data_IF_977135460804
#
_entry.id   IF_977135460804
#
_cell.length_a   1.000
_cell.length_b   1.000
_cell.length_c   1.000
_cell.angle_alpha   90.00
_cell.angle_beta   90.00
_cell.angle_gamma   90.00
#
_symmetry.space_group_name_H-M   'P 1'
#
loop_
_entity.id
_entity.type
_entity.pdbx_description
1 polymer ?
#
# COMPACT_ATOMS: atom_id res chain seq x y z
N UNK A 1 37.21 -44.22 31.99
CA UNK A 1 36.32 -43.07 32.22
C UNK A 1 35.93 -42.19 31.59
N UNK A 2 34.65 -42.43 30.93
CA UNK A 2 34.05 -41.64 29.90
C UNK A 2 34.43 -39.94 30.18
N UNK A 3 34.01 -39.19 28.70
CA UNK A 3 33.69 -38.04 28.47
C UNK A 3 34.30 -37.97 26.93
N UNK A 4 33.25 -38.21 26.14
CA UNK A 4 33.16 -37.56 24.57
C UNK A 4 31.78 -36.54 24.89
N UNK A 5 32.49 -35.40 24.78
CA UNK A 5 31.39 -33.84 24.53
C UNK A 5 31.33 -33.76 22.89
N UNK A 6 29.88 -34.13 23.42
CA UNK A 6 29.05 -34.02 21.88
C UNK A 6 28.43 -32.63 22.03
N UNK A 7 29.39 -32.05 21.29
CA UNK A 7 28.75 -30.19 20.59
C UNK A 7 27.82 -30.52 19.79
N UNK A 8 26.43 -30.18 19.99
CA UNK A 8 25.32 -30.28 18.95
C UNK A 8 25.27 -28.27 18.67
N UNK A 9 25.35 -28.54 17.21
CA UNK A 9 26.09 -27.33 16.81
C UNK A 9 24.22 -27.24 16.18
N UNK A 10 23.33 -26.38 17.20
CA UNK A 10 21.46 -26.01 17.11
C UNK A 10 21.87 -24.95 15.40
N UNK A 11 22.14 -25.59 15.16
CA UNK A 11 22.00 -25.00 13.60
C UNK A 11 20.24 -23.90 13.60
N UNK A 12 20.06 -22.98 14.37
CA UNK A 12 18.54 -22.73 14.01
C UNK A 12 18.22 -22.61 12.53
N UNK A 13 17.14 -23.42 12.27
CA UNK A 13 16.98 -23.14 10.82
C UNK A 13 16.11 -21.30 10.32
N UNK A 14 17.34 -20.79 10.18
CA UNK A 14 16.52 -19.63 9.67
C UNK A 14 15.09 -19.75 9.00
N UNK A 15 14.08 -19.56 9.15
CA UNK A 15 12.51 -19.28 8.38
C UNK A 15 13.22 -18.39 7.69
N UNK A 16 13.47 -18.35 6.42
CA UNK A 16 13.66 -17.02 5.83
C UNK A 16 11.95 -17.44 5.43
N UNK A 17 11.56 -16.14 5.85
CA UNK A 17 9.69 -16.14 5.56
C UNK A 17 9.77 -15.24 4.01
N UNK A 18 9.70 -15.17 3.11
CA UNK A 18 9.51 -14.83 1.63
C UNK A 18 8.35 -13.98 1.71
N UNK A 19 8.71 -13.24 1.78
CA UNK A 19 7.92 -11.98 2.19
C UNK A 19 7.59 -12.10 0.42
N UNK A 20 6.43 -12.54 0.28
CA UNK A 20 5.87 -12.43 -1.38
C UNK A 20 6.04 -10.84 -1.73
N UNK A 21 6.42 -10.68 -2.78
CA UNK A 21 6.88 -9.70 -3.50
C UNK A 21 5.37 -9.06 -3.91
N UNK A 22 4.25 -8.57 -2.86
CA UNK A 22 2.78 -8.45 -3.95
C UNK A 22 3.04 -7.16 -5.23
N UNK A 23 3.72 -6.38 -5.46
CA UNK A 23 3.83 -6.17 -6.81
C UNK A 23 4.85 -6.64 -7.77
N UNK A 24 5.12 -7.82 -7.84
CA UNK A 24 5.46 -8.85 -9.07
C UNK A 24 4.03 -9.38 -9.65
N UNK A 25 3.31 -8.40 -10.45
CA UNK A 25 2.13 -8.50 -11.15
C UNK A 25 2.57 -9.46 -12.20
N UNK A 26 1.22 -10.07 -13.01
CA UNK A 26 1.94 -10.63 -13.78
C UNK A 26 1.62 -9.72 -15.25
N UNK A 27 1.89 -10.18 -16.31
CA UNK A 27 2.06 -9.07 -17.44
C UNK A 27 0.85 -8.45 -18.31
N UNK A 28 -0.26 -9.43 -17.87
CA UNK A 28 -1.67 -9.00 -18.10
C UNK A 28 -2.26 -8.30 -16.59
N UNK A 29 -1.82 -7.94 -16.10
CA UNK A 29 -2.74 -7.27 -14.97
C UNK A 29 -3.53 -6.67 -15.16
N UNK A 30 -5.13 -6.32 -14.84
CA UNK A 30 -6.13 -5.57 -15.26
C UNK A 30 -5.54 -4.55 -13.69
N UNK A 31 -5.91 -3.38 -13.55
CA UNK A 31 -6.28 -2.90 -12.21
C UNK A 31 -7.84 -2.80 -12.12
N UNK A 32 -8.21 -2.90 -10.55
CA UNK A 32 -9.40 -2.36 -10.37
C UNK A 32 -10.12 -1.30 -10.89
N UNK A 33 -11.86 -1.48 -11.12
CA UNK A 33 -12.34 -0.43 -11.75
C UNK A 33 -12.99 0.14 -10.58
N UNK A 34 -12.69 1.40 -10.37
CA UNK A 34 -13.17 2.31 -9.07
C UNK A 34 -15.10 2.17 -9.73
N UNK A 35 -15.70 2.26 -8.30
CA UNK A 35 -16.91 2.27 -8.20
C UNK A 35 -17.72 3.65 -9.55
N UNK A 36 -18.00 3.90 -10.39
CA UNK A 36 -18.46 4.71 -11.11
C UNK A 36 -19.42 5.71 -10.42
N UNK A 37 -20.03 5.48 -9.90
CA UNK A 37 -21.24 5.94 -8.86
C UNK A 37 -20.80 6.72 -7.74
N UNK A 38 -19.57 6.42 -6.74
CA UNK A 38 -18.92 6.54 -6.10
C UNK A 38 -18.20 7.83 -6.53
N UNK A 39 -16.67 7.83 -7.50
CA UNK A 39 -16.37 8.90 -8.30
C UNK A 39 -17.14 9.99 -9.09
N UNK A 40 -18.19 9.72 -9.49
CA UNK A 40 -19.43 10.62 -9.86
C UNK A 40 -19.82 11.52 -8.48
N UNK A 41 -19.87 11.04 -8.09
CA UNK A 41 -20.32 12.06 -6.52
C UNK A 41 -19.17 12.77 -6.22
N UNK A 42 -17.81 11.97 -5.93
CA UNK A 42 -16.36 12.61 -5.36
C UNK A 42 -16.53 13.90 -6.34
N UNK A 43 -15.88 13.82 -7.86
CA UNK A 43 -15.98 15.04 -8.42
C UNK A 43 -16.78 16.02 -8.60
N UNK A 44 -17.55 15.92 -7.45
CA UNK A 44 -18.81 17.54 -7.30
C UNK A 44 -18.04 18.18 -6.26
N UNK A 45 -16.77 17.81 -5.54
CA UNK A 45 -16.16 18.37 -4.63
C UNK A 45 -15.09 17.75 -3.29
N UNK A 46 -15.30 16.14 -3.99
CA UNK A 46 -13.96 15.48 -2.96
C UNK A 46 -13.55 14.96 -3.63
N UNK A 47 -11.94 14.44 -2.84
CA UNK A 47 -10.56 13.83 -3.94
C UNK A 47 -11.34 12.69 -4.56
N UNK A 48 -10.54 12.47 -6.06
CA UNK A 48 -11.29 11.18 -7.13
C UNK A 48 -9.81 10.31 -6.74
N UNK A 49 -9.88 8.92 -7.21
CA UNK A 49 -8.99 8.06 -7.65
C UNK A 49 -7.72 9.12 -8.61
N UNK A 50 -8.10 9.40 -9.36
CA UNK A 50 -7.18 9.85 -10.60
C UNK A 50 -6.20 10.73 -9.50
N UNK A 51 -6.95 11.71 -8.98
CA UNK A 51 -6.31 12.69 -7.70
C UNK A 51 -5.25 12.03 -6.50
N UNK A 52 -5.68 11.10 -6.20
CA UNK A 52 -4.89 10.02 -5.43
C UNK A 52 -3.91 9.59 -6.95
N UNK A 53 -3.74 8.78 -7.38
CA UNK A 53 -2.50 8.50 -8.44
C UNK A 53 -1.52 10.18 -8.52
N UNK A 54 -2.31 11.37 -8.58
CA UNK A 54 -1.70 11.82 -8.52
C UNK A 54 -0.63 12.17 -7.62
N UNK A 55 -1.24 12.14 -6.43
CA UNK A 55 -0.87 12.65 -4.89
C UNK A 55 0.30 11.74 -4.53
N UNK A 56 -0.07 10.18 -5.34
CA UNK A 56 0.83 8.92 -4.74
C UNK A 56 2.08 9.25 -5.51
N UNK A 57 1.81 9.83 -7.11
CA UNK A 57 2.71 10.16 -8.04
C UNK A 57 3.87 11.07 -7.29
N UNK A 58 3.33 11.98 -7.05
CA UNK A 58 4.46 13.08 -6.58
C UNK A 58 5.49 12.83 -5.37
N UNK A 59 3.80 12.42 -4.13
CA UNK A 59 5.27 11.80 -3.00
C UNK A 59 5.94 10.90 -3.16
N UNK A 60 6.17 9.81 -4.09
CA UNK A 60 7.32 8.94 -4.43
C UNK A 60 7.79 9.68 -5.18
N UNK A 61 7.99 10.70 -5.86
CA UNK A 61 8.90 11.01 -7.11
C UNK A 61 9.09 10.43 -8.28
N UNK A 62 7.84 9.53 -9.18
CA UNK A 62 7.35 8.72 -9.86
C UNK A 62 6.40 9.57 -11.08
N UNK A 63 6.08 8.34 -12.30
CA UNK A 63 5.83 8.43 -13.31
C UNK A 63 3.62 7.87 -12.87
N UNK A 64 3.05 8.72 -13.13
CA UNK A 64 1.62 8.10 -12.98
C UNK A 64 1.47 6.93 -13.29
N UNK A 65 1.99 6.45 -14.21
CA UNK A 65 1.91 4.65 -14.90
C UNK A 65 3.04 3.75 -13.78
N UNK A 66 4.25 4.01 -13.03
CA UNK A 66 4.64 3.22 -11.71
C UNK A 66 3.64 3.40 -10.59
N UNK A 67 2.54 4.16 -10.61
CA UNK A 67 1.36 3.75 -9.86
C UNK A 67 0.44 2.82 -10.08
N UNK A 68 0.48 1.11 -9.85
CA UNK A 68 -0.68 0.79 -10.05
C UNK A 68 -1.60 0.27 -8.78
N UNK A 69 -2.91 0.48 -8.90
CA UNK A 69 -3.78 -0.04 -7.63
C UNK A 69 -3.83 -1.52 -7.95
N UNK A 70 -3.65 -1.98 -6.72
CA UNK A 70 -4.19 -4.08 -6.03
C UNK A 70 -5.48 -3.68 -6.09
N UNK A 71 -6.26 -2.66 -4.78
CA UNK A 71 -7.31 -2.79 -4.53
C UNK A 71 -7.80 -1.55 -4.04
N UNK A 72 -9.24 -1.31 -4.63
CA UNK A 72 -9.88 0.28 -4.39
C UNK A 72 -10.92 -0.49 -3.50
N UNK A 73 -10.87 0.41 -2.27
CA UNK A 73 -12.41 0.12 -1.42
C UNK A 73 -12.85 1.53 -0.29
N UNK A 74 -14.17 2.24 -1.36
CA UNK A 74 -14.44 3.22 -1.62
C UNK A 74 -15.47 3.70 -1.02
N UNK A 75 -16.08 4.80 -0.07
CA UNK A 75 -17.17 4.84 -0.03
C UNK A 75 -17.06 6.65 -0.11
N UNK A 76 -18.19 7.73 0.48
CA UNK A 76 -18.12 8.66 0.09
C UNK A 76 -17.17 10.01 0.85
N UNK A 77 -17.34 9.02 2.22
CA UNK A 77 -16.64 10.19 3.65
C UNK A 77 -15.30 9.46 3.31
N UNK A 78 -14.73 7.97 3.05
CA UNK A 78 -13.59 7.46 2.90
C UNK A 78 -13.42 6.46 2.04
N UNK A 79 -11.73 6.17 1.78
CA UNK A 79 -11.73 5.42 1.20
C UNK A 79 -9.92 4.54 1.67
N UNK A 80 -9.97 3.09 1.41
CA UNK A 80 -9.05 2.41 1.50
C UNK A 80 -8.01 1.95 0.28
N UNK A 81 -7.32 1.88 -0.28
CA UNK A 81 -6.30 1.84 -1.32
C UNK A 81 -5.28 1.04 -1.02
N UNK A 82 -4.53 -0.05 -1.62
CA UNK A 82 -3.85 -0.90 -1.37
C UNK A 82 -2.68 -0.28 -3.31
N UNK A 83 -1.60 0.04 -2.82
CA UNK A 83 -1.12 0.25 -4.23
C UNK A 83 0.45 -0.57 -4.64
N UNK A 84 1.27 -0.52 -5.78
CA UNK A 84 1.90 -0.70 -5.62
C UNK A 84 3.19 0.78 -6.69
N UNK A 85 4.08 0.89 -6.19
CA UNK A 85 4.80 2.10 -6.15
C UNK A 85 6.54 1.97 -6.99
N UNK A 86 6.79 1.47 -8.16
CA UNK A 86 8.10 1.39 -8.63
C UNK A 86 8.48 -0.09 -8.06
N UNK A 87 7.63 -0.90 -7.94
CA UNK A 87 7.73 -2.24 -7.17
C UNK A 87 8.22 -2.37 -6.01
N UNK A 88 7.06 -0.98 -4.97
CA UNK A 88 6.72 -1.24 -3.29
C UNK A 88 5.50 -1.68 -2.92
N UNK A 89 4.95 -2.42 -2.43
CA UNK A 89 3.85 -2.80 -1.93
C UNK A 89 3.36 -1.41 -0.72
N UNK A 90 2.53 -0.33 -1.01
CA UNK A 90 2.02 0.87 0.19
C UNK A 90 0.72 0.71 -0.24
N UNK A 91 0.07 1.57 0.98
CA UNK A 91 -0.99 1.39 1.50
C UNK A 91 -1.64 3.42 1.55
N UNK A 92 -2.61 3.39 1.24
CA UNK A 92 -3.33 4.66 1.50
C UNK A 92 -5.01 5.02 1.68
N UNK A 93 -5.06 5.76 2.42
CA UNK A 93 -6.20 6.21 2.48
C UNK A 93 -6.66 7.49 2.55
N UNK A 94 -8.09 8.27 2.44
CA UNK A 94 -8.97 9.07 1.54
C UNK A 94 -9.80 9.45 2.85
N UNK A 95 -9.59 10.72 3.66
CA UNK A 95 -10.91 11.33 4.42
C UNK A 95 -10.93 12.36 4.19
N UNK A 96 -12.26 12.21 3.66
CA UNK A 96 -12.82 13.34 2.54
C UNK A 96 -11.99 13.73 1.32
N UNK A 97 -11.66 15.32 1.63
CA UNK A 97 -10.56 15.21 0.34
C UNK A 97 -8.95 15.23 0.71
N UNK A 98 -8.79 15.10 1.90
CA UNK A 98 -7.48 14.45 2.08
C UNK A 98 -6.67 12.80 2.04
N UNK A 99 -5.57 13.14 1.65
CA UNK A 99 -5.00 11.61 1.29
C UNK A 99 -4.04 11.59 2.14
N UNK A 100 -3.51 10.41 2.60
CA UNK A 100 -2.68 9.87 3.16
C UNK A 100 -2.50 8.42 3.62
N UNK A 101 -0.53 8.14 3.80
CA UNK A 101 -0.55 6.85 4.15
C UNK A 101 -1.53 5.87 5.48
N UNK A 102 -1.87 4.49 4.74
CA UNK A 102 -2.98 3.96 5.41
C UNK A 102 -1.87 4.33 7.16
N UNK A 103 -1.27 4.51 7.36
CA UNK A 103 -1.00 3.89 8.88
C UNK A 103 -0.36 5.38 9.76
N UNK A 104 -0.53 6.52 8.96
CA UNK A 104 -0.56 7.89 9.84
C UNK A 104 -1.55 8.34 9.93
N UNK A 105 -2.09 8.67 10.95
CA UNK A 105 -3.14 9.39 11.90
C UNK A 105 -3.02 11.18 11.93
N UNK A 106 -4.51 11.57 10.81
CA UNK A 106 -4.06 13.17 11.17
C UNK A 106 -4.47 14.07 12.19
N UNK A 107 -4.68 13.50 13.08
CA UNK A 107 -4.67 13.88 14.86
C UNK A 107 -3.62 13.59 15.44
N UNK A 108 -2.75 12.94 15.65
CA UNK A 108 -1.36 12.87 15.79
C UNK A 108 -0.48 14.46 15.32
N UNK A 109 -1.07 15.36 16.43
CA UNK A 109 -0.25 16.50 16.22
C UNK A 109 0.94 16.52 17.19
N UNK A 110 1.78 16.46 16.64
CA UNK A 110 3.31 16.85 17.24
C UNK A 110 3.38 17.47 18.11
N UNK A 111 2.98 16.97 19.57
CA UNK A 111 3.73 17.51 20.61
C UNK A 111 4.60 18.32 20.69
N UNK A 112 4.83 19.55 20.28
CA UNK A 112 6.06 19.91 20.39
C UNK A 112 6.04 20.77 21.77
#
# INVERSE_FOLDING_TARGET
MKKLLFTIGLTLPTLFFAQQNKCDLPKDYQEPKPDKKIQSFLKRGDATIEDLRKHIAVENDCDLKDVIFLRISEQKGNGMYSVCVAGKPMKYKRMGTVFMGAEQNPFDTVSK
#
